data_IF_354190628354
#
_entry.id   IF_354190628354
#
_cell.length_a   1.000
_cell.length_b   1.000
_cell.length_c   1.000
_cell.angle_alpha   90.00
_cell.angle_beta   90.00
_cell.angle_gamma   90.00
#
_symmetry.space_group_name_H-M   'P 1'
#
loop_
_entity.id
_entity.type
_entity.pdbx_description
1 polymer ?
#
# COMPACT_ATOMS: atom_id res chain seq x y z
N UNK A 1 8.77 25.71 2.19
CA UNK A 1 9.93 25.02 1.36
C UNK A 1 10.10 23.90 2.50
N UNK A 2 10.26 22.46 2.25
CA UNK A 2 10.60 21.46 2.81
C UNK A 2 11.90 21.84 3.46
N UNK A 3 12.61 21.49 4.83
CA UNK A 3 13.96 21.81 5.30
C UNK A 3 14.88 20.04 5.55
N UNK A 4 15.66 20.20 4.17
CA UNK A 4 15.95 18.83 4.05
C UNK A 4 17.50 18.65 5.42
N UNK A 5 17.55 17.52 6.19
CA UNK A 5 18.50 17.41 7.02
C UNK A 5 19.55 16.49 6.31
N UNK A 6 19.55 16.59 4.78
CA UNK A 6 20.53 15.95 4.15
C UNK A 6 21.01 16.57 2.94
N UNK A 7 22.51 17.19 2.48
CA UNK A 7 23.30 17.79 1.29
C UNK A 7 22.32 17.60 0.42
N UNK A 8 21.12 17.88 0.20
CA UNK A 8 20.64 18.16 -1.22
C UNK A 8 19.94 19.31 -1.47
N UNK A 9 19.66 19.70 -2.23
CA UNK A 9 18.86 20.94 -3.32
C UNK A 9 17.56 20.97 -2.49
N UNK A 10 16.93 22.00 -2.20
CA UNK A 10 15.53 21.84 -2.23
C UNK A 10 14.52 21.24 -3.08
N UNK A 11 15.04 21.16 -4.59
CA UNK A 11 14.41 20.74 -5.61
C UNK A 11 14.49 19.48 -5.73
N UNK A 12 15.57 18.56 -5.33
CA UNK A 12 16.04 17.09 -5.20
C UNK A 12 14.84 16.90 -4.25
N UNK A 13 14.58 17.68 -2.94
CA UNK A 13 13.73 16.79 -1.72
C UNK A 13 12.51 16.87 -2.34
N UNK A 14 12.10 18.24 -2.80
CA UNK A 14 10.68 17.96 -3.47
C UNK A 14 10.31 16.99 -4.54
N UNK A 15 11.39 16.67 -5.30
CA UNK A 15 10.96 15.64 -6.42
C UNK A 15 11.24 14.16 -5.87
N UNK A 16 11.96 14.10 -4.82
CA UNK A 16 11.70 12.99 -3.96
C UNK A 16 10.77 12.92 -3.25
N UNK A 17 10.05 13.72 -2.78
CA UNK A 17 8.73 13.83 -2.30
C UNK A 17 7.57 13.48 -2.85
N UNK A 18 7.47 14.20 -3.92
CA UNK A 18 6.50 13.51 -4.90
C UNK A 18 6.62 12.57 -6.14
N UNK A 19 7.54 12.01 -5.80
CA UNK A 19 7.92 10.36 -6.63
C UNK A 19 7.36 9.65 -5.53
N UNK A 20 7.68 9.27 -4.23
CA UNK A 20 7.31 8.65 -3.35
C UNK A 20 6.09 8.44 -2.88
N UNK A 21 5.25 9.85 -2.76
CA UNK A 21 3.88 9.79 -2.41
C UNK A 21 3.02 9.59 -4.02
N UNK A 22 3.31 9.90 -5.09
CA UNK A 22 2.89 9.52 -6.16
C UNK A 22 2.63 7.83 -6.37
N UNK A 23 4.38 6.87 -5.51
CA UNK A 23 4.38 5.76 -5.87
C UNK A 23 3.93 5.46 -4.63
N UNK A 24 3.55 5.74 -3.61
CA UNK A 24 2.26 5.56 -2.81
C UNK A 24 0.86 5.33 -3.18
N UNK A 25 0.39 6.26 -3.83
CA UNK A 25 -0.72 6.51 -4.05
C UNK A 25 -0.96 5.11 -5.03
N UNK A 26 -0.15 4.99 -6.13
CA UNK A 26 -0.07 4.12 -6.57
C UNK A 26 -0.67 2.33 -6.43
N UNK A 27 0.68 2.39 -5.29
CA UNK A 27 0.28 0.81 -4.28
C UNK A 27 -1.46 0.95 -4.18
N UNK A 28 -1.66 2.02 -3.42
CA UNK A 28 -2.86 1.73 -3.01
C UNK A 28 -4.10 1.62 -4.07
N UNK A 29 -4.26 2.42 -4.91
CA UNK A 29 -4.89 2.99 -6.61
C UNK A 29 -4.81 1.25 -7.55
N UNK A 30 -3.42 0.46 -6.96
CA UNK A 30 -3.97 -0.84 -7.59
C UNK A 30 -4.04 -1.77 -6.97
N UNK A 31 -4.84 -1.81 -5.72
CA UNK A 31 -5.45 -2.28 -4.54
C UNK A 31 -6.90 -2.06 -4.85
N UNK A 32 -7.25 -1.05 -4.62
CA UNK A 32 -9.06 -0.28 -4.31
C UNK A 32 -9.72 -0.38 -5.94
N UNK A 33 -8.72 0.85 -7.50
CA UNK A 33 -9.41 0.55 -8.17
C UNK A 33 -10.02 -1.07 -9.00
N UNK A 34 -9.14 -2.04 -8.69
CA UNK A 34 -8.98 -3.22 -9.37
C UNK A 34 -10.70 -3.78 -8.43
N UNK A 35 -11.15 -3.64 -7.92
CA UNK A 35 -11.64 -4.24 -7.21
C UNK A 35 -13.55 -4.04 -7.82
N UNK A 36 -13.89 -2.93 -8.23
CA UNK A 36 -14.89 -3.04 -8.83
C UNK A 36 -15.02 -3.97 -10.08
N UNK A 37 -13.90 -3.96 -10.67
CA UNK A 37 -13.87 -4.98 -11.86
C UNK A 37 -13.45 -6.59 -11.01
N UNK A 38 -13.21 -6.87 -10.66
CA UNK A 38 -12.53 -8.31 -10.21
C UNK A 38 -13.81 -9.38 -10.98
N UNK A 39 -15.13 -8.31 -10.81
CA UNK A 39 -16.13 -9.96 -11.72
C UNK A 39 -16.09 -10.06 -12.81
N UNK A 40 -15.72 -8.66 -13.95
CA UNK A 40 -14.52 -9.12 -15.09
C UNK A 40 -13.63 -9.93 -15.26
N UNK A 41 -13.20 -9.87 -14.57
CA UNK A 41 -11.55 -10.15 -14.49
C UNK A 41 -12.12 -12.36 -14.61
N UNK A 42 -12.51 -12.19 -13.28
CA UNK A 42 -13.05 -13.73 -13.14
C UNK A 42 -13.65 -14.55 -14.59
N UNK A 43 -15.03 -13.90 -14.89
CA UNK A 43 -15.44 -13.78 -15.89
C UNK A 43 -14.40 -14.05 -17.60
N UNK A 44 -13.16 -12.95 -17.66
CA UNK A 44 -12.18 -12.91 -18.70
C UNK A 44 -11.30 -14.81 -18.71
N UNK A 45 -11.37 -14.51 -17.05
CA UNK A 45 -10.28 -15.67 -16.66
C UNK A 45 -11.02 -17.22 -16.94
N UNK A 46 -12.07 -17.20 -16.66
CA UNK A 46 -13.22 -18.37 -16.53
C UNK A 46 -13.12 -18.79 -15.23
N UNK A 47 -13.00 -18.19 -14.59
CA UNK A 47 -12.61 -18.74 -12.91
C UNK A 47 -14.07 -18.75 -12.42
N UNK A 48 -13.44 -19.09 -10.96
CA UNK A 48 -15.04 -18.85 -9.95
C UNK A 48 -15.17 -17.52 -9.12
N UNK A 49 -16.24 -17.69 -8.40
CA UNK A 49 -16.60 -16.33 -7.56
C UNK A 49 -15.90 -15.84 -6.64
N UNK A 50 -15.21 -17.48 -5.69
CA UNK A 50 -14.63 -17.41 -4.63
C UNK A 50 -13.49 -16.50 -5.03
N UNK A 51 -12.91 -16.43 -6.27
CA UNK A 51 -12.04 -15.90 -6.39
C UNK A 51 -11.81 -14.46 -6.05
N UNK A 52 -13.11 -13.99 -6.06
CA UNK A 52 -12.62 -11.74 -5.74
C UNK A 52 -12.05 -11.70 -5.05
N UNK A 53 -12.54 -11.97 -3.43
CA UNK A 53 -12.14 -11.71 -2.51
C UNK A 53 -9.74 -12.39 -2.00
N UNK A 54 -10.30 -13.43 -2.62
CA UNK A 54 -8.85 -14.14 -3.06
C UNK A 54 -7.56 -12.72 -3.60
N UNK A 55 -8.18 -11.63 -4.74
CA UNK A 55 -7.43 -10.51 -5.43
C UNK A 55 -6.93 -10.02 -3.87
N UNK A 56 -7.86 -9.46 -3.66
CA UNK A 56 -7.82 -8.15 -2.52
C UNK A 56 -6.50 -9.13 -1.30
N UNK A 57 -6.89 -10.32 -0.64
CA UNK A 57 -6.38 -10.93 0.56
C UNK A 57 -4.73 -11.60 -0.23
N UNK A 58 -4.63 -11.70 -1.60
CA UNK A 58 -3.03 -11.79 -2.12
C UNK A 58 -2.51 -10.88 -2.19
N UNK A 59 -3.01 -9.77 -2.55
CA UNK A 59 -1.96 -8.43 -2.36
C UNK A 59 -2.16 -8.09 -1.24
N UNK A 60 -3.05 -7.89 -0.02
CA UNK A 60 -3.11 -7.78 1.39
C UNK A 60 -1.56 -8.91 1.88
N UNK A 61 -1.93 -9.96 1.74
CA UNK A 61 -0.67 -10.93 2.51
C UNK A 61 0.49 -10.77 1.97
N UNK A 62 0.75 -10.11 0.68
CA UNK A 62 2.20 -9.91 0.10
C UNK A 62 3.06 -8.88 0.61
N UNK A 63 1.73 -8.05 1.08
CA UNK A 63 1.76 -6.31 1.67
C UNK A 63 2.82 -6.76 3.27
N UNK A 64 2.35 -7.43 4.11
CA UNK A 64 2.93 -8.19 5.35
C UNK A 64 3.74 -8.97 5.71
N UNK A 65 3.78 -9.73 4.37
CA UNK A 65 4.83 -11.20 4.56
C UNK A 65 5.93 -10.81 4.83
N UNK A 66 6.78 -10.05 4.31
CA UNK A 66 8.10 -9.29 4.39
C UNK A 66 8.50 -8.16 4.83
N UNK A 67 7.49 -7.76 5.62
CA UNK A 67 8.09 -6.52 6.18
C UNK A 67 9.19 -6.34 6.97
N UNK A 68 8.69 -7.60 7.95
CA UNK A 68 9.62 -8.17 9.37
C UNK A 68 11.06 -8.20 8.23
N UNK A 69 11.58 -8.64 7.75
CA UNK A 69 12.86 -8.57 6.86
C UNK A 69 12.97 -7.31 6.16
N UNK A 70 12.48 -6.92 5.34
CA UNK A 70 11.95 -5.51 4.78
C UNK A 70 13.12 -4.16 5.64
N UNK A 71 12.51 -4.38 7.06
CA UNK A 71 12.87 -3.01 7.93
C UNK A 71 14.76 -3.20 8.60
N UNK A 72 14.82 -4.49 8.98
CA UNK A 72 16.29 -4.49 9.17
C UNK A 72 17.01 -4.59 7.94
N UNK A 73 16.76 -5.44 6.74
CA UNK A 73 17.39 -5.11 5.29
C UNK A 73 17.74 -3.85 5.28
N UNK A 74 16.96 -2.64 5.05
CA UNK A 74 16.87 -1.30 4.50
C UNK A 74 17.85 -0.68 5.90
N UNK A 75 18.06 -0.94 6.98
CA UNK A 75 18.75 -0.67 7.93
C UNK A 75 20.22 -0.78 7.56
N UNK A 76 20.48 -2.23 7.34
CA UNK A 76 22.15 -2.02 6.43
C UNK A 76 22.61 -1.90 5.23
N UNK A 77 21.44 -2.46 4.00
CA UNK A 77 21.99 -2.07 2.80
C UNK A 77 21.84 -0.41 2.05
N UNK A 78 20.50 -0.15 3.05
CA UNK A 78 20.35 1.19 2.73
C UNK A 78 18.76 1.44 2.20
N UNK A 79 18.43 2.80 2.37
CA UNK A 79 16.85 2.74 2.17
C UNK A 79 16.30 2.69 0.16
N UNK A 80 17.44 3.60 0.00
CA UNK A 80 17.46 3.66 -1.26
C UNK A 80 16.92 2.40 -2.21
N UNK A 81 18.32 1.96 -1.81
CA UNK A 81 18.47 0.42 -2.91
C UNK A 81 17.00 -0.41 -2.64
N UNK A 82 16.17 -0.56 -1.60
CA UNK A 82 15.45 -1.50 -0.95
C UNK A 82 14.19 -1.05 -1.63
N UNK A 83 13.95 0.29 -1.69
CA UNK A 83 12.80 1.10 -2.12
C UNK A 83 12.52 1.01 -3.06
N UNK A 84 13.43 1.37 -4.03
CA UNK A 84 13.91 0.89 -5.78
C UNK A 84 13.71 -0.66 -6.30
N UNK A 85 14.32 -1.52 -5.41
CA UNK A 85 13.61 -2.99 -5.22
C UNK A 85 12.09 -3.09 -5.10
N UNK A 86 11.43 -2.48 -4.19
CA UNK A 86 10.62 -2.67 -4.50
C UNK A 86 9.17 -2.45 -4.92
N UNK A 87 9.93 -1.14 -5.62
CA UNK A 87 9.42 -0.46 -6.74
C UNK A 87 9.55 -0.90 -8.06
N UNK A 88 10.50 -1.66 -8.91
CA UNK A 88 10.39 -2.33 -9.60
C UNK A 88 9.69 -3.72 -9.94
N UNK A 89 9.71 -4.12 -8.55
CA UNK A 89 9.18 -5.57 -8.43
C UNK A 89 7.41 -5.41 -8.14
N UNK A 90 7.36 -4.03 -8.00
CA UNK A 90 5.39 -3.67 -8.10
C UNK A 90 4.94 -3.44 -9.96
N UNK A 91 6.23 -2.59 -10.27
CA UNK A 91 6.17 -2.05 -11.60
C UNK A 91 5.98 -3.02 -13.00
N UNK A 92 6.66 -4.31 -12.23
CA UNK A 92 6.78 -5.28 -13.56
C UNK A 92 5.77 -6.18 -13.48
N UNK A 93 5.66 -6.46 -12.00
CA UNK A 93 4.07 -7.27 -11.86
C UNK A 93 2.98 -6.37 -12.20
N UNK A 94 2.46 -5.35 -12.04
CA UNK A 94 1.38 -4.58 -12.80
C UNK A 94 1.87 -4.58 -14.18
N UNK A 95 3.16 -5.04 -14.76
CA UNK A 95 3.29 -4.97 -15.98
C UNK A 95 2.64 -6.41 -16.67
N UNK A 96 3.28 -7.41 -15.87
CA UNK A 96 2.55 -8.91 -16.24
C UNK A 96 1.43 -8.96 -16.22
N UNK A 97 0.84 -8.71 -15.48
CA UNK A 97 -0.93 -8.62 -15.19
C UNK A 97 -1.66 -8.64 -16.17
N UNK A 98 -1.85 -7.91 -17.32
CA UNK A 98 -2.33 -7.97 -18.59
C UNK A 98 -2.46 -9.49 -19.48
N UNK A 99 -1.19 -9.55 -19.17
CA UNK A 99 -1.32 -11.21 -20.36
C UNK A 99 -1.79 -12.30 -19.60
N UNK A 100 -1.76 -12.41 -18.31
CA UNK A 100 -2.55 -13.32 -17.37
C UNK A 100 -3.74 -13.86 -17.88
N UNK A 101 -3.40 -15.25 -18.34
CA UNK A 101 -4.83 -16.22 -19.22
C UNK A 101 -5.61 -17.20 -17.94
N UNK A 102 -4.61 -17.14 -16.39
CA UNK A 102 -5.03 -18.11 -15.62
C UNK A 102 -5.16 -17.18 -14.16
N UNK A 103 -6.31 -17.38 -13.32
CA UNK A 103 -6.87 -16.55 -12.38
C UNK A 103 -5.69 -16.91 -11.17
N UNK A 104 -4.69 -17.79 -11.39
CA UNK A 104 -4.09 -18.36 -10.21
C UNK A 104 -2.68 -17.89 -10.57
N UNK A 105 -2.60 -17.28 -11.54
CA UNK A 105 -1.26 -16.64 -11.90
C UNK A 105 -1.38 -15.27 -11.34
N UNK A 106 -2.69 -14.84 -12.05
CA UNK A 106 -3.37 -13.10 -11.64
C UNK A 106 -2.95 -12.74 -10.10
N UNK A 107 -3.48 -14.19 -9.09
CA UNK A 107 -3.57 -13.93 -7.33
C UNK A 107 -2.40 -14.44 -7.40
N UNK A 108 -1.09 -14.94 -7.66
CA UNK A 108 0.31 -14.42 -7.37
C UNK A 108 0.86 -13.56 -7.86
N UNK A 109 0.64 -13.03 -9.02
CA UNK A 109 0.76 -11.13 -9.29
C UNK A 109 0.22 -10.67 -8.42
N UNK A 110 -0.62 -10.53 -8.19
CA UNK A 110 -1.35 -9.85 -7.18
C UNK A 110 -0.73 -9.80 -5.46
N UNK A 111 0.00 -11.00 -4.88
CA UNK A 111 0.91 -11.00 -4.03
C UNK A 111 2.49 -10.40 -4.22
N UNK A 112 2.89 -10.60 -5.09
CA UNK A 112 4.27 -10.25 -5.59
C UNK A 112 3.62 -8.45 -5.50
N UNK A 113 2.64 -7.72 -6.16
CA UNK A 113 2.25 -6.37 -6.11
C UNK A 113 2.21 -6.19 -4.47
N UNK A 114 2.12 -6.76 -3.59
CA UNK A 114 1.36 -6.66 -2.43
C UNK A 114 2.92 -6.51 -1.88
N UNK A 115 4.21 -7.82 -2.10
CA UNK A 115 5.48 -7.43 -1.46
C UNK A 115 5.91 -5.62 -2.07
N UNK A 116 5.92 -5.41 -3.33
CA UNK A 116 5.75 -4.10 -3.44
C UNK A 116 5.32 -2.68 -2.58
N UNK A 117 4.08 -3.20 -1.95
CA UNK A 117 3.59 -2.50 -1.36
C UNK A 117 4.15 -2.66 -0.07
N UNK A 118 4.66 -3.42 0.40
CA UNK A 118 5.73 -3.94 1.88
C UNK A 118 7.27 -3.05 2.12
N UNK A 119 7.41 -2.83 0.45
CA UNK A 119 8.66 -2.22 0.18
C UNK A 119 8.45 -0.81 1.14
N UNK A 120 7.24 -0.27 0.14
CA UNK A 120 6.75 1.43 0.53
C UNK A 120 6.56 1.72 1.65
N UNK A 121 6.13 0.99 2.25
CA UNK A 121 5.52 1.05 3.75
C UNK A 121 7.07 0.92 5.03
N UNK A 122 7.72 -0.25 4.30
CA UNK A 122 8.08 -0.43 5.65
C UNK A 122 9.71 1.01 5.35
N UNK A 123 9.39 1.28 4.01
CA UNK A 123 10.88 2.07 3.64
C UNK A 123 10.60 3.47 4.04
N UNK A 124 9.78 3.84 3.39
CA UNK A 124 9.12 5.33 3.20
C UNK A 124 9.16 6.51 4.25
N UNK A 125 8.56 5.44 5.27
CA UNK A 125 8.44 6.34 6.38
C UNK A 125 9.66 6.86 7.32
N UNK A 126 10.87 5.38 7.54
CA UNK A 126 12.22 6.57 8.21
C UNK A 126 12.85 6.84 7.40
N UNK A 127 12.52 6.85 5.81
CA UNK A 127 13.31 7.54 4.74
C UNK A 127 13.29 9.39 5.08
N UNK A 128 11.88 9.66 4.92
CA UNK A 128 11.55 10.51 5.59
C UNK A 128 11.86 11.50 6.74
N UNK A 129 11.60 10.58 7.57
CA UNK A 129 12.06 11.22 9.24
C UNK A 129 13.61 11.18 9.82
N UNK A 130 14.76 10.42 8.20
CA UNK A 130 15.83 10.76 8.14
C UNK A 130 16.20 11.51 7.35
N UNK A 131 14.96 12.20 6.29
CA UNK A 131 15.76 13.46 5.52
C UNK A 131 15.45 14.37 5.72
N UNK A 132 14.37 14.50 6.88
CA UNK A 132 13.63 15.84 6.77
C UNK A 132 13.25 16.14 8.25
N UNK A 133 13.36 17.53 8.82
CA UNK A 133 13.48 17.97 9.97
C UNK A 133 11.96 17.13 10.74
N UNK A 134 11.66 17.33 12.02
CA UNK A 134 11.04 16.50 12.76
C UNK A 134 9.40 16.81 12.11
N UNK A 135 9.07 18.60 11.86
CA UNK A 135 8.11 19.16 11.96
C UNK A 135 7.93 18.97 10.65
N UNK A 136 8.50 18.90 9.64
CA UNK A 136 8.37 18.81 8.02
C UNK A 136 8.37 17.21 8.14
N UNK A 137 8.82 16.35 8.48
CA UNK A 137 8.50 14.78 8.57
C UNK A 137 7.53 14.34 8.70
N UNK A 138 6.64 14.70 10.19
CA UNK A 138 5.71 15.05 10.60
C UNK A 138 4.56 15.19 9.25
N UNK A 139 5.05 16.19 8.84
CA UNK A 139 3.90 16.27 7.65
C UNK A 139 3.78 15.96 6.48
N UNK A 140 4.67 15.23 6.09
CA UNK A 140 4.88 13.95 4.96
C UNK A 140 4.13 13.16 5.30
N UNK A 141 4.39 12.16 6.99
CA UNK A 141 4.27 11.18 6.64
C UNK A 141 2.63 11.60 6.97
N UNK A 142 1.57 12.26 7.55
CA UNK A 142 0.57 12.82 7.38
C UNK A 142 -0.61 12.51 6.62
N UNK A 143 0.47 13.29 5.43
CA UNK A 143 0.31 12.94 4.17
C UNK A 143 0.20 11.76 3.62
N UNK A 144 0.37 10.75 4.03
CA UNK A 144 0.85 9.57 2.83
C UNK A 144 -0.14 8.79 3.90
N UNK A 145 -0.46 8.62 5.43
CA UNK A 145 -1.73 8.25 6.17
C UNK A 145 -2.81 8.64 5.33
N UNK A 146 -3.15 10.07 5.02
CA UNK A 146 -4.23 10.69 4.38
C UNK A 146 -4.37 9.68 3.21
N UNK A 147 -3.34 9.67 2.12
CA UNK A 147 -3.55 8.83 0.86
C UNK A 147 -3.62 7.36 0.86
N UNK A 148 -3.44 6.87 2.32
CA UNK A 148 -3.69 5.29 2.63
C UNK A 148 -5.18 5.49 3.00
N UNK A 149 -5.84 6.13 4.01
CA UNK A 149 -7.34 6.67 4.19
C UNK A 149 -8.08 7.14 3.04
N UNK A 150 -8.03 8.09 1.91
CA UNK A 150 -8.66 8.22 1.15
C UNK A 150 -8.73 6.93 0.11
N UNK A 151 -7.86 6.53 -0.42
CA UNK A 151 -7.55 5.48 -1.06
C UNK A 151 -8.92 4.83 -1.01
N UNK A 152 -9.08 3.47 -0.06
CA UNK A 152 -10.25 2.71 0.35
C UNK A 152 -11.61 4.04 -0.05
N UNK A 153 -11.73 4.59 -0.04
CA UNK A 153 -12.87 5.39 -0.07
C UNK A 153 -13.15 5.99 -1.43
N UNK A 154 -11.91 6.45 -2.53
CA UNK A 154 -12.38 7.16 -3.36
C UNK A 154 -11.82 5.53 -4.59
N UNK A 155 -10.86 5.21 -4.51
CA UNK A 155 -10.43 4.04 -5.09
C UNK A 155 -11.55 3.07 -5.82
N UNK A 156 -12.55 2.55 -5.44
CA UNK A 156 -14.03 1.73 -6.00
C UNK A 156 -14.80 2.97 -6.76
N UNK A 157 -14.72 3.99 -6.14
CA UNK A 157 -15.50 4.98 -6.92
C UNK A 157 -14.79 5.32 -8.78
N UNK A 158 -13.62 5.43 -8.53
CA UNK A 158 -12.70 6.25 -9.63
C UNK A 158 -12.71 4.43 -10.40
N UNK A 159 -12.57 3.71 -10.09
CA UNK A 159 -12.50 2.08 -10.55
C UNK A 159 -13.33 1.95 -10.97
N UNK A 160 -14.92 2.48 -10.85
CA UNK A 160 -16.21 1.92 -11.40
C UNK A 160 -16.02 2.82 -12.55
N UNK A 161 -15.82 4.12 -12.19
CA UNK A 161 -15.86 4.68 -13.45
C UNK A 161 -14.82 4.52 -14.88
N UNK A 162 -13.26 4.22 -14.22
CA UNK A 162 -13.15 4.08 -15.38
C UNK A 162 -13.27 2.22 -16.03
N UNK A 163 -13.40 1.53 -15.35
CA UNK A 163 -13.56 0.51 -15.83
C UNK A 163 -15.08 0.35 -16.52
N UNK A 164 -15.91 1.50 -16.47
CA UNK A 164 -17.09 1.44 -17.63
C UNK A 164 -16.46 1.75 -19.13
N UNK A 165 -15.02 2.51 -19.21
CA UNK A 165 -15.12 2.64 -20.47
C UNK A 165 -13.73 2.22 -20.81
N UNK A 166 -13.00 1.45 -20.03
CA UNK A 166 -11.51 0.90 -20.14
C UNK A 166 -11.16 -0.84 -19.58
N UNK A 167 -10.65 -1.42 -20.16
CA UNK A 167 -10.54 -2.94 -19.32
C UNK A 167 -9.92 -2.81 -18.49
N UNK A 168 -9.77 -3.97 -17.25
CA UNK A 168 -8.70 -4.12 -16.47
C UNK A 168 -7.43 -4.17 -16.89
N UNK A 169 -7.24 -4.98 -17.96
CA UNK A 169 -5.64 -4.71 -18.72
C UNK A 169 -5.48 -3.69 -18.94
N UNK A 170 -5.90 -2.56 -19.61
CA UNK A 170 -5.16 -1.44 -19.76
C UNK A 170 -5.07 -0.42 -18.66
N UNK A 171 -6.10 -0.71 -17.48
CA UNK A 171 -5.49 -0.23 -16.03
C UNK A 171 -4.54 -0.54 -15.69
N UNK A 172 -4.28 -1.85 -15.74
CA UNK A 172 -2.89 -2.21 -15.42
C UNK A 172 -1.64 -2.00 -15.94
N UNK A 173 -2.01 -2.19 -17.17
CA UNK A 173 -1.32 -1.19 -18.00
C UNK A 173 -0.68 0.48 -17.62
N UNK A 174 -1.89 1.11 -17.87
CA UNK A 174 -1.45 2.28 -17.32
C UNK A 174 -1.06 2.55 -15.73
N UNK A 175 -1.17 2.12 -14.78
CA UNK A 175 -0.36 1.79 -13.26
C UNK A 175 1.24 1.58 -13.47
N UNK A 176 1.06 0.29 -14.19
CA UNK A 176 2.67 0.17 -15.05
C UNK A 176 3.44 0.94 -15.23
N UNK A 177 2.89 1.55 -16.10
CA UNK A 177 3.80 2.38 -16.44
C UNK A 177 3.51 4.08 -16.26
N UNK A 178 2.85 4.09 -15.05
CA UNK A 178 3.13 5.30 -14.04
C UNK A 178 4.03 4.65 -12.75
N UNK A 179 3.75 3.39 -12.74
CA UNK A 179 4.63 3.14 -11.63
C UNK A 179 6.23 2.95 -12.22
N UNK A 180 6.48 2.75 -13.43
CA UNK A 180 7.59 2.76 -14.19
C UNK A 180 8.36 4.18 -14.40
N UNK A 181 7.47 5.41 -14.27
CA UNK A 181 7.89 6.75 -14.31
C UNK A 181 8.23 7.37 -13.09
N UNK A 182 7.39 6.21 -12.28
CA UNK A 182 7.43 7.03 -10.72
C UNK A 182 8.84 6.22 -10.37
N UNK A 183 9.05 5.33 -10.69
CA UNK A 183 10.20 4.44 -10.42
C UNK A 183 12.18 5.31 -10.67
N UNK A 184 12.08 5.61 -11.98
CA UNK A 184 12.98 5.83 -12.86
C UNK A 184 12.91 7.47 -11.61
N UNK A 185 11.89 8.56 -11.45
CA UNK A 185 11.91 9.21 -10.82
C UNK A 185 12.76 9.32 -9.32
N UNK A 186 12.50 8.25 -8.81
CA UNK A 186 13.16 7.60 -7.48
C UNK A 186 14.46 7.61 -7.97
N UNK A 187 14.46 6.72 -9.08
CA UNK A 187 16.22 6.51 -9.19
C UNK A 187 17.28 7.71 -9.53
N UNK A 188 16.78 8.75 -9.90
CA UNK A 188 16.90 9.87 -9.88
C UNK A 188 17.04 11.28 -8.79
N UNK A 189 16.42 10.96 -7.73
CA UNK A 189 16.17 11.83 -7.01
C UNK A 189 16.02 11.27 -5.67
N UNK A 190 15.51 9.99 -5.17
CA UNK A 190 15.92 9.45 -4.02
C UNK A 190 17.07 9.63 -3.54
N UNK A 191 17.86 10.13 -2.38
CA UNK A 191 18.74 10.30 -1.58
C UNK A 191 18.92 8.81 -0.66
N UNK A 192 20.39 8.49 -0.63
CA UNK A 192 20.72 7.84 0.20
C UNK A 192 20.56 8.61 1.99
N UNK A 193 19.72 8.04 3.00
CA UNK A 193 19.68 8.29 4.43
C UNK A 193 21.07 7.82 5.08
N UNK A 194 20.93 6.31 5.13
CA UNK A 194 21.80 5.99 5.35
C UNK A 194 23.28 5.86 5.44
N UNK A 195 24.14 6.05 6.14
CA UNK A 195 25.69 6.16 5.93
C UNK A 195 26.19 7.54 5.64
N UNK A 196 25.42 8.26 5.11
CA UNK A 196 25.36 9.71 5.31
C UNK A 196 25.60 10.81 6.54
N UNK A 197 26.14 11.52 6.30
CA UNK A 197 26.67 12.70 7.40
C UNK A 197 25.09 14.16 6.93
N UNK A 198 24.79 14.06 7.98
CA UNK A 198 23.80 15.47 7.92
C UNK A 198 23.69 16.61 7.95
N UNK A 199 23.34 17.84 7.86
CA UNK A 199 23.69 19.05 7.84
C UNK A 199 23.84 19.77 9.64
N UNK A 200 23.30 18.22 10.21
CA UNK A 200 23.65 18.79 11.63
C UNK A 200 24.06 17.91 12.34
N UNK A 201 25.42 17.41 11.24
CA UNK A 201 26.57 16.67 11.87
C UNK A 201 26.44 15.25 11.86
N UNK A 202 25.16 14.72 12.39
CA UNK A 202 24.31 13.42 12.60
C UNK A 202 24.68 12.43 11.49
N UNK A 203 24.81 11.07 11.81
CA UNK A 203 24.64 10.08 11.07
C UNK A 203 24.15 8.82 11.61
N UNK A 204 23.55 8.25 10.70
CA UNK A 204 22.71 7.13 11.09
C UNK A 204 23.94 6.10 10.08
N UNK A 205 23.94 5.03 11.29
CA UNK A 205 25.34 4.27 10.89
C UNK A 205 24.20 2.78 10.68
N UNK A 206 25.35 2.12 9.36
CA UNK A 206 24.54 1.09 9.15
C UNK A 206 24.06 -0.01 10.35
N UNK A 207 23.05 -0.67 10.62
CA UNK A 207 22.67 -2.02 11.28
C UNK A 207 23.28 -3.37 10.62
N UNK A 208 24.01 -4.18 11.50
CA UNK A 208 24.69 -5.26 11.11
C UNK A 208 23.30 -6.29 11.58
N UNK A 209 23.25 -7.08 10.09
CA UNK A 209 22.48 -8.16 10.42
C UNK A 209 22.48 -9.05 10.62
N UNK A 210 22.36 -8.99 12.08
CA UNK A 210 22.92 -10.26 12.99
C UNK A 210 21.31 -10.62 13.13
N UNK A 211 20.96 -12.17 12.57
CA UNK A 211 19.88 -13.30 13.17
C UNK A 211 19.62 -12.77 14.90
N UNK A 212 21.04 -13.46 15.56
CA UNK A 212 20.64 -13.22 16.98
C UNK A 212 19.84 -11.95 17.45
N UNK A 213 20.44 -10.78 16.91
CA UNK A 213 20.27 -9.56 17.63
C UNK A 213 18.88 -9.09 17.09
N UNK A 214 18.60 -9.68 15.56
CA UNK A 214 17.21 -9.45 15.15
C UNK A 214 15.89 -10.49 16.14
N UNK A 215 16.50 -11.68 16.31
CA UNK A 215 14.99 -12.75 17.11
C UNK A 215 15.40 -11.98 18.84
N UNK A 216 16.46 -11.32 19.10
CA UNK A 216 16.43 -10.35 20.26
C UNK A 216 14.94 -9.58 20.63
N UNK A 217 15.32 -8.41 19.48
CA UNK A 217 14.65 -7.18 19.42
C UNK A 217 13.04 -7.56 19.03
N UNK A 218 13.18 -8.80 18.19
CA UNK A 218 11.41 -9.39 17.95
C UNK A 218 10.99 -10.19 19.33
N UNK A 219 11.90 -10.55 19.76
CA UNK A 219 11.40 -10.90 21.37
C UNK A 219 10.64 -10.32 22.35
N UNK A 220 11.59 -9.17 22.64
CA UNK A 220 11.13 -7.94 23.66
C UNK A 220 10.44 -7.26 22.99
N UNK A 221 10.04 -6.94 21.44
CA UNK A 221 8.68 -6.57 21.24
C UNK A 221 7.42 -7.05 21.24
N UNK A 222 7.36 -8.73 21.30
CA UNK A 222 6.69 -9.76 21.45
C UNK A 222 6.07 -9.82 22.88
N UNK A 223 7.42 -9.27 23.84
CA UNK A 223 7.00 -9.53 25.14
C UNK A 223 6.19 -8.24 25.74
N UNK A 224 6.67 -6.53 25.08
CA UNK A 224 6.11 -5.74 25.60
C UNK A 224 4.08 -5.72 25.37
N UNK A 225 3.71 -5.46 26.57
CA UNK A 225 2.57 -4.90 26.57
C UNK A 225 2.00 -4.17 25.89
N UNK A 226 2.51 -2.97 25.95
CA UNK A 226 2.13 -1.87 25.23
C UNK A 226 2.28 -1.93 23.77
N UNK A 227 3.10 -2.55 23.29
CA UNK A 227 3.38 -2.67 22.00
C UNK A 227 2.33 -3.82 21.25
N UNK A 228 2.27 -4.63 22.13
CA UNK A 228 1.32 -5.52 21.74
C UNK A 228 -0.45 -5.00 21.64
N UNK A 229 -0.84 -4.43 22.82
CA UNK A 229 -2.00 -3.49 22.81
C UNK A 229 -2.31 -2.56 22.20
N UNK A 230 -0.72 -1.45 21.17
CA UNK A 230 -1.40 -0.99 20.45
C UNK A 230 -1.60 -1.74 18.84
N UNK A 231 -0.55 -2.47 18.73
CA UNK A 231 -0.55 -3.16 17.34
C UNK A 231 -2.43 -3.90 17.52
N UNK A 232 -2.48 -4.24 18.35
CA UNK A 232 -3.81 -5.24 18.16
C UNK A 232 -4.84 -3.90 18.29
N UNK A 233 -5.03 -2.77 19.14
CA UNK A 233 -5.85 -1.94 18.84
C UNK A 233 -6.22 -1.44 17.29
N UNK A 234 -5.11 -1.00 16.79
CA UNK A 234 -4.46 -0.67 14.92
C UNK A 234 -5.53 -1.67 14.10
N UNK A 235 -5.16 -2.78 14.72
CA UNK A 235 -5.83 -4.03 13.68
C UNK A 235 -7.03 -3.89 13.75
N UNK A 236 -7.80 -4.13 15.14
CA UNK A 236 -9.76 -3.96 15.57
C UNK A 236 -9.68 -2.64 14.61
N UNK A 237 -9.42 -1.34 14.74
CA UNK A 237 -9.93 -0.56 13.92
C UNK A 237 -9.68 -0.76 12.45
N UNK A 238 -8.87 -1.16 12.22
CA UNK A 238 -8.57 -1.73 10.20
C UNK A 238 -9.10 -2.40 9.64
N UNK A 239 -9.99 -3.38 10.93
CA UNK A 239 -11.11 -4.48 10.17
C UNK A 239 -11.56 -4.23 9.49
N UNK A 240 -12.75 -3.47 10.13
CA UNK A 240 -13.98 -2.85 9.67
C UNK A 240 -14.18 -2.39 8.52
N UNK A 241 -12.69 -1.55 8.11
CA UNK A 241 -12.45 -0.67 6.61
C UNK A 241 -12.47 -1.74 5.77
N UNK A 242 -11.47 -2.80 6.39
CA UNK A 242 -11.26 -3.76 5.16
C UNK A 242 -12.76 -4.80 4.72
N UNK A 243 -13.37 -5.18 5.73
CA UNK A 243 -14.32 -5.74 5.78
C UNK A 243 -15.16 -4.91 4.90
N UNK A 244 -15.51 -3.90 4.97
CA UNK A 244 -16.09 -2.57 4.13
C UNK A 244 -15.70 -2.29 2.61
N UNK A 245 -14.81 -2.74 2.40
CA UNK A 245 -14.07 -2.94 0.70
C UNK A 245 -14.23 -4.27 0.41
N UNK A 246 -14.11 -5.27 1.16
CA UNK A 246 -14.10 -6.58 0.92
C UNK A 246 -15.99 -6.95 0.53
N UNK A 247 -16.63 -6.50 1.33
CA UNK A 247 -17.92 -6.99 0.77
C UNK A 247 -18.61 -6.88 -0.33
N UNK A 248 -18.95 -5.65 -0.78
CA UNK A 248 -19.29 -5.05 -2.35
C UNK A 248 -18.55 -6.25 -3.49
N UNK A 249 -17.21 -6.27 -3.36
CA UNK A 249 -16.95 -7.54 -4.28
C UNK A 249 -17.47 -8.87 -3.92
N UNK A 250 -17.54 -9.43 -3.01
CA UNK A 250 -18.33 -10.35 -2.71
C UNK A 250 -19.25 -10.74 -2.72
N UNK A 251 -20.30 -9.25 -2.22
CA UNK A 251 -21.83 -9.45 -2.80
C UNK A 251 -22.50 -9.72 -4.47
N UNK A 252 -21.46 -9.00 -5.20
CA UNK A 252 -21.72 -9.15 -6.43
C UNK A 252 -21.26 -10.66 -7.02
N UNK A 253 -20.69 -11.32 -6.42
CA UNK A 253 -20.85 -12.75 -6.72
C UNK A 253 -22.42 -13.90 -6.41
N UNK A 254 -23.00 -12.82 -5.02
CA UNK A 254 -24.43 -13.79 -4.93
C UNK A 254 -25.89 -12.61 -4.95
N UNK A 255 -26.60 -12.75 -5.69
CA UNK A 255 -27.43 -12.06 -6.02
C UNK A 255 -27.45 -10.29 -5.36
N UNK A 256 -27.77 -9.63 -6.26
CA UNK A 256 -27.58 -7.75 -6.15
C UNK A 256 -28.64 -7.34 -5.21
N UNK A 257 -29.84 -8.58 -5.26
CA UNK A 257 -30.95 -7.54 -4.18
C UNK A 257 -30.95 -7.72 -2.84
N UNK A 258 -29.84 -8.78 -2.50
CA UNK A 258 -29.83 -9.08 -0.76
C UNK A 258 -28.65 -8.29 -0.03
N UNK A 259 -28.21 -7.36 -0.52
CA UNK A 259 -26.72 -6.56 -0.52
C UNK A 259 -26.84 -5.03 -0.21
N UNK A 260 -28.07 -4.25 -1.22
CA UNK A 260 -29.05 -3.47 -0.79
C UNK A 260 -29.47 -3.18 0.57
N UNK A 261 -30.00 -4.14 1.13
CA UNK A 261 -30.24 -3.70 2.68
C UNK A 261 -28.89 -3.80 3.38
N UNK A 262 -27.83 -4.22 3.12
CA UNK A 262 -27.15 -4.09 4.00
C UNK A 262 -25.54 -3.21 3.53
N UNK A 263 -25.72 -2.25 2.70
CA UNK A 263 -25.81 -0.97 2.24
C UNK A 263 -26.26 0.03 2.84
N UNK A 264 -27.71 0.11 2.89
CA UNK A 264 -28.36 0.76 3.36
C UNK A 264 -28.05 0.88 4.78
N UNK A 265 -27.86 -0.14 5.44
CA UNK A 265 -27.70 -0.21 6.75
C UNK A 265 -26.10 0.12 7.23
N UNK A 266 -25.11 0.07 6.56
CA UNK A 266 -23.68 0.30 6.86
C UNK A 266 -23.91 1.89 6.71
N UNK A 267 -24.16 2.36 5.76
CA UNK A 267 -24.48 3.73 5.53
C UNK A 267 -24.84 4.49 6.52
N UNK A 268 -26.09 4.03 7.07
CA UNK A 268 -27.16 4.75 8.14
C UNK A 268 -26.17 4.98 9.92
N UNK A 269 -25.40 3.38 10.03
CA UNK A 269 -24.56 3.30 10.97
C UNK A 269 -23.39 4.35 10.62
N UNK A 270 -23.15 4.62 9.75
CA UNK A 270 -21.68 5.53 9.47
C UNK A 270 -21.71 6.61 9.56
N UNK A 271 -23.30 7.37 9.13
CA UNK A 271 -23.81 9.06 9.67
C UNK A 271 -24.58 8.57 11.02
N UNK A 272 -24.70 8.41 11.80
CA UNK A 272 -25.07 8.60 12.87
C UNK A 272 -26.81 8.75 12.96
N UNK A 273 -27.79 8.64 11.66
CA UNK A 273 -28.95 8.72 11.48
C UNK A 273 -29.49 7.74 12.02
N UNK A 274 -30.39 7.56 13.15
CA UNK A 274 -31.15 7.00 13.51
C UNK A 274 -32.19 5.68 13.31
N UNK A 275 -31.70 4.37 13.29
CA UNK A 275 -32.35 3.16 12.61
C UNK A 275 -33.33 3.00 12.96
N UNK A 276 -34.07 3.71 13.28
CA UNK A 276 -35.38 3.86 13.62
C UNK A 276 -37.21 3.15 13.05
N UNK A 277 -37.11 3.63 11.61
CA UNK A 277 -37.91 3.00 10.28
C UNK A 277 -37.24 2.27 9.66
N UNK A 278 -37.26 1.03 9.36
CA UNK A 278 -37.38 0.30 8.49
C UNK A 278 -37.58 -1.11 8.84
N UNK A 279 -38.96 -0.94 8.83
CA UNK A 279 -40.23 -2.50 8.66
C UNK A 279 -40.46 -2.80 7.60
N UNK A 280 -40.07 -3.88 7.34
CA UNK A 280 -40.42 -4.93 5.83
C UNK A 280 -41.65 -4.51 5.14
#
# INVERSE_FOLDING_TARGET
MYNSLLPVSSRHALFFCLFLSTFELLTYVASDVVMPGMLTVIKDLNAQPHYVPWSLNAYLLGGVSFQWLIGPASDRFGRRPLLLIGCALFSVSCLATPWVDNIQVFTLLRFIQGIGLGFVVVVSYPALQEAFNESDAIRLIALFANIALLSPLFGPLVGSVVLAYLSWRTLFIAIALMAALTWFGLLRWMPETIGVVREDGSKIECQPLEVKTLARAYGDLLTNPRCISGSVALGLVGLPLMAWIALPAAAGASSANEYAGVRAMAITCFCGVDCGEYRP
#
